data_IF_922508845161
#
_entry.id   IF_922508845161
#
_cell.length_a   1.000
_cell.length_b   1.000
_cell.length_c   1.000
_cell.angle_alpha   90.00
_cell.angle_beta   90.00
_cell.angle_gamma   90.00
#
_symmetry.space_group_name_H-M   'P 1'
#
loop_
_entity.id
_entity.type
_entity.pdbx_description
1 polymer ?
#
# COMPACT_ATOMS: atom_id res chain seq x y z
N UNK A 1 -22.98 0.18 34.43
CA UNK A 1 -21.81 0.74 34.55
C UNK A 1 -21.48 1.72 33.06
N UNK A 2 -21.58 2.99 33.52
CA UNK A 2 -21.16 3.95 32.33
C UNK A 2 -19.41 3.98 31.62
N UNK A 3 -19.95 4.09 30.56
CA UNK A 3 -18.61 3.85 29.96
C UNK A 3 -17.66 5.66 29.84
N UNK A 4 -17.80 6.43 30.65
CA UNK A 4 -17.19 7.05 31.50
C UNK A 4 -16.10 7.08 32.77
N UNK A 5 -16.04 5.88 32.98
CA UNK A 5 -15.26 5.59 33.64
C UNK A 5 -14.08 4.66 33.02
N UNK A 6 -13.68 4.47 31.57
CA UNK A 6 -13.01 4.08 30.51
C UNK A 6 -12.28 4.98 29.92
N UNK A 7 -12.44 6.09 30.04
CA UNK A 7 -12.11 7.81 29.33
C UNK A 7 -10.97 7.99 30.37
N UNK A 8 -9.71 8.47 30.15
CA UNK A 8 -8.66 8.75 31.22
C UNK A 8 -9.18 10.58 31.14
N UNK A 9 -9.40 11.20 31.75
CA UNK A 9 -9.54 12.09 31.99
C UNK A 9 -8.38 12.82 31.71
N UNK A 10 -8.32 14.09 30.10
CA UNK A 10 -7.22 14.97 30.05
C UNK A 10 -7.02 15.99 31.09
N UNK A 11 -5.60 14.89 31.66
CA UNK A 11 -5.57 15.16 33.29
C UNK A 11 -4.89 14.12 34.09
N UNK A 12 -4.69 13.12 33.43
CA UNK A 12 -3.50 12.32 34.34
C UNK A 12 -2.43 12.60 34.91
N UNK A 13 -2.46 12.74 37.06
CA UNK A 13 -1.30 13.09 37.75
C UNK A 13 0.39 12.75 36.33
N UNK A 14 0.30 12.01 35.99
CA UNK A 14 1.39 11.45 35.46
C UNK A 14 2.12 12.61 34.52
N UNK A 15 1.22 13.38 33.49
CA UNK A 15 1.34 14.82 32.78
C UNK A 15 2.24 15.75 33.31
N UNK A 16 0.81 16.39 34.89
CA UNK A 16 1.59 16.87 35.22
C UNK A 16 2.74 16.69 36.03
N UNK A 17 3.04 15.40 36.29
CA UNK A 17 4.44 15.28 36.76
C UNK A 17 5.38 15.57 35.96
N UNK A 18 4.89 15.23 34.49
CA UNK A 18 6.30 15.59 33.43
C UNK A 18 6.34 16.44 33.10
N UNK A 19 5.49 17.81 33.56
CA UNK A 19 5.52 19.07 33.32
C UNK A 19 6.04 19.79 34.24
N UNK A 20 5.92 19.18 35.46
CA UNK A 20 6.75 19.86 36.55
C UNK A 20 8.00 19.65 36.86
N UNK A 21 8.39 18.45 36.21
CA UNK A 21 9.94 18.20 36.02
C UNK A 21 10.66 18.77 35.46
N UNK A 22 10.00 18.95 34.18
CA UNK A 22 10.55 20.03 32.53
C UNK A 22 10.60 21.49 33.12
N UNK A 23 10.13 21.88 33.86
CA UNK A 23 9.78 23.25 34.23
C UNK A 23 11.07 23.11 35.57
N UNK A 24 11.38 22.10 36.32
CA UNK A 24 12.22 22.32 37.20
C UNK A 24 13.73 22.44 36.53
N UNK A 25 13.86 21.85 35.51
CA UNK A 25 14.85 22.02 34.67
C UNK A 25 16.03 23.11 34.07
N UNK A 26 16.95 23.25 34.40
CA UNK A 26 18.01 24.28 34.27
C UNK A 26 17.58 24.65 32.83
N UNK A 27 18.17 25.87 32.09
CA UNK A 27 18.44 25.96 31.18
C UNK A 27 19.20 25.30 30.20
N UNK A 28 20.39 24.96 31.07
CA UNK A 28 21.79 24.09 30.17
C UNK A 28 21.06 22.72 29.90
N UNK A 29 20.15 22.00 31.23
CA UNK A 29 19.78 20.43 30.96
C UNK A 29 18.70 20.47 30.02
N UNK A 30 17.94 21.84 29.68
CA UNK A 30 16.92 21.35 28.80
C UNK A 30 17.53 21.94 26.99
N UNK A 31 18.94 22.59 26.88
CA UNK A 31 19.57 22.35 25.87
C UNK A 31 20.53 20.86 25.54
N UNK A 32 20.80 20.33 26.37
CA UNK A 32 21.32 18.66 26.96
C UNK A 32 20.27 17.69 26.34
N UNK A 33 19.15 18.05 26.62
CA UNK A 33 18.03 17.05 25.97
C UNK A 33 17.42 17.32 24.75
N UNK A 34 18.02 18.35 24.22
CA UNK A 34 17.10 18.94 23.04
C UNK A 34 18.65 18.31 21.90
N UNK A 35 19.62 18.65 22.04
CA UNK A 35 21.34 18.19 21.58
C UNK A 35 21.08 16.66 21.32
N UNK A 36 20.66 15.76 22.55
CA UNK A 36 20.64 14.53 22.69
C UNK A 36 19.24 13.51 21.57
N UNK A 37 18.50 14.27 21.50
CA UNK A 37 17.35 14.37 20.90
C UNK A 37 17.82 14.40 19.23
N UNK A 38 18.34 15.63 19.06
CA UNK A 38 18.97 16.21 17.37
C UNK A 38 19.72 14.72 17.68
N UNK A 39 21.09 14.40 18.47
CA UNK A 39 22.35 13.69 17.78
C UNK A 39 21.48 12.36 17.79
N UNK A 40 20.46 11.23 18.53
CA UNK A 40 19.15 10.65 17.88
C UNK A 40 18.48 10.48 16.59
N UNK A 41 18.23 11.38 16.25
CA UNK A 41 17.48 11.55 15.34
C UNK A 41 18.49 11.30 13.67
N UNK A 42 19.98 11.93 13.95
CA UNK A 42 21.11 12.10 13.39
C UNK A 42 21.65 10.62 12.88
N UNK A 43 21.59 10.06 14.26
CA UNK A 43 21.72 8.57 14.29
C UNK A 43 20.61 7.53 13.39
N UNK A 44 19.67 8.32 13.76
CA UNK A 44 18.45 7.07 12.74
C UNK A 44 18.13 7.56 11.56
N UNK A 45 18.88 8.96 10.98
CA UNK A 45 18.97 9.12 9.62
C UNK A 45 19.84 8.46 8.72
N UNK A 46 20.89 8.20 9.46
CA UNK A 46 22.24 7.87 8.70
C UNK A 46 22.28 6.14 8.64
N UNK A 47 21.48 5.42 9.65
CA UNK A 47 21.10 3.98 9.17
C UNK A 47 20.07 3.91 7.92
N UNK A 48 19.34 4.62 7.24
CA UNK A 48 18.78 4.36 6.20
C UNK A 48 19.44 4.06 4.93
N UNK A 49 20.49 2.78 4.98
CA UNK A 49 20.67 2.27 4.04
C UNK A 49 19.82 2.64 2.90
N UNK A 50 20.30 3.67 2.01
CA UNK A 50 19.81 4.16 0.63
C UNK A 50 19.92 2.59 -0.20
N UNK A 51 18.99 2.06 -0.96
CA UNK A 51 18.72 1.06 -1.50
C UNK A 51 19.25 1.61 -3.00
N UNK A 52 20.19 1.40 -3.14
CA UNK A 52 21.27 1.42 -4.21
C UNK A 52 21.96 0.65 -4.26
N UNK A 53 21.40 -0.98 -4.28
CA UNK A 53 22.31 -2.69 -4.48
C UNK A 53 21.94 -2.63 -5.72
N UNK A 54 20.41 -2.69 -5.75
CA UNK A 54 20.45 -3.28 -7.26
C UNK A 54 20.60 -2.66 -8.43
N UNK A 55 20.72 -1.24 -8.37
CA UNK A 55 21.03 -0.71 -9.83
C UNK A 55 22.99 -0.53 -10.15
N UNK A 56 23.26 -0.91 -8.47
CA UNK A 56 24.93 -1.28 -9.01
C UNK A 56 25.45 -2.26 -9.26
N UNK A 57 24.35 -3.25 -8.55
CA UNK A 57 24.57 -4.50 -9.11
C UNK A 57 24.54 -5.03 -10.96
N UNK A 58 23.20 -4.27 -11.38
CA UNK A 58 23.06 -4.58 -12.38
C UNK A 58 24.16 -3.62 -13.69
N UNK A 59 24.72 -2.47 -13.03
CA UNK A 59 25.36 -1.77 -13.72
C UNK A 59 26.81 -2.92 -14.03
N UNK A 60 26.93 -3.44 -12.97
CA UNK A 60 28.31 -4.11 -12.62
C UNK A 60 27.88 -5.17 -13.38
N UNK A 61 26.81 -5.95 -13.53
CA UNK A 61 26.59 -7.19 -14.70
C UNK A 61 26.70 -6.78 -16.03
N UNK A 62 26.60 -5.41 -16.39
CA UNK A 62 26.75 -4.90 -18.03
C UNK A 62 28.22 -4.57 -17.90
N UNK A 63 28.65 -4.09 -16.88
CA UNK A 63 30.06 -3.96 -17.21
C UNK A 63 30.58 -5.09 -17.62
N UNK A 64 30.48 -6.13 -16.99
CA UNK A 64 31.02 -7.59 -16.88
C UNK A 64 30.64 -8.43 -18.29
N UNK A 65 29.82 -8.25 -18.58
CA UNK A 65 29.27 -8.74 -20.34
C UNK A 65 29.77 -8.03 -20.66
N UNK A 66 29.94 -6.60 -20.61
CA UNK A 66 30.92 -6.09 -21.49
C UNK A 66 32.14 -6.09 -22.56
N UNK A 67 32.80 -6.24 -20.99
CA UNK A 67 33.83 -6.57 -21.08
C UNK A 67 34.23 -7.97 -21.80
N UNK A 68 33.09 -9.42 -21.45
CA UNK A 68 32.99 -10.77 -21.82
C UNK A 68 33.47 -10.83 -23.45
N UNK A 69 32.16 -9.68 -23.57
CA UNK A 69 32.07 -9.39 -25.02
C UNK A 69 33.61 -8.50 -26.01
N UNK A 70 34.07 -7.81 -25.41
CA UNK A 70 35.00 -7.64 -25.82
C UNK A 70 36.34 -8.05 -26.04
N UNK A 71 36.59 -9.12 -25.45
CA UNK A 71 37.75 -9.97 -25.21
C UNK A 71 36.99 -11.35 -26.66
N UNK A 72 36.15 -11.61 -26.58
CA UNK A 72 35.93 -12.30 -27.69
C UNK A 72 35.87 -11.63 -29.20
N UNK A 73 36.83 -11.29 -30.00
CA UNK A 73 36.85 -11.18 -31.12
C UNK A 73 36.18 -11.37 -31.95
N UNK A 74 35.34 -12.55 -32.21
CA UNK A 74 34.39 -13.36 -32.79
C UNK A 74 33.21 -12.57 -32.90
N UNK A 75 33.23 -12.26 -31.81
CA UNK A 75 31.43 -12.05 -31.04
C UNK A 75 31.37 -10.15 -31.55
N UNK A 76 32.66 -9.61 -31.57
CA UNK A 76 32.74 -8.42 -31.93
C UNK A 76 31.95 -7.85 -33.34
N UNK A 77 32.49 -9.10 -34.00
CA UNK A 77 31.93 -8.62 -36.17
C UNK A 77 30.08 -8.63 -36.01
N UNK A 78 29.86 -9.47 -34.74
CA UNK A 78 27.89 -9.74 -35.03
C UNK A 78 27.68 -9.17 -34.06
N UNK A 79 28.59 -8.38 -32.96
CA UNK A 79 27.89 -7.20 -32.21
C UNK A 79 26.34 -6.50 -32.71
N UNK A 80 26.22 -6.24 -33.79
CA UNK A 80 24.60 -5.79 -34.14
C UNK A 80 23.75 -6.40 -34.49
N UNK A 81 23.92 -7.90 -34.76
CA UNK A 81 23.35 -9.05 -34.53
C UNK A 81 22.55 -9.48 -33.00
N UNK A 82 23.89 -9.44 -32.06
CA UNK A 82 23.71 -9.40 -30.78
C UNK A 82 22.73 -8.45 -30.36
N UNK A 83 22.90 -7.15 -30.85
CA UNK A 83 21.64 -6.05 -30.57
C UNK A 83 20.71 -6.05 -31.08
N UNK A 84 20.30 -6.65 -32.17
CA UNK A 84 18.96 -7.24 -33.19
C UNK A 84 18.66 -8.20 -32.33
N UNK A 85 18.91 -9.04 -31.86
CA UNK A 85 18.45 -10.17 -30.56
C UNK A 85 18.05 -10.20 -29.61
N UNK A 86 18.87 -9.21 -29.16
CA UNK A 86 18.13 -8.28 -27.65
C UNK A 86 17.38 -7.35 -27.61
N UNK A 87 17.07 -6.65 -28.86
CA UNK A 87 16.00 -5.61 -29.06
C UNK A 87 14.73 -6.71 -29.30
N UNK A 88 14.88 -7.16 -30.26
CA UNK A 88 13.78 -8.46 -30.13
C UNK A 88 12.89 -9.39 -29.20
N UNK A 89 14.11 -9.66 -28.62
CA UNK A 89 13.65 -10.54 -27.63
C UNK A 89 13.12 -9.91 -26.25
N UNK A 90 13.41 -8.39 -26.53
CA UNK A 90 13.06 -7.64 -24.87
C UNK A 90 11.56 -7.32 -25.88
N UNK A 91 11.45 -6.81 -27.21
CA UNK A 91 10.20 -6.52 -27.87
C UNK A 91 9.12 -7.80 -27.30
N UNK A 92 9.62 -9.06 -27.63
CA UNK A 92 8.91 -10.27 -27.49
C UNK A 92 8.34 -10.16 -25.97
N UNK A 93 9.71 -10.07 -24.94
CA UNK A 93 8.85 -10.23 -23.63
C UNK A 93 7.42 -9.38 -23.32
N UNK A 94 7.88 -7.57 -23.65
CA UNK A 94 7.28 -6.53 -23.58
C UNK A 94 5.50 -7.02 -23.79
N UNK A 95 5.51 -7.81 -25.10
CA UNK A 95 4.69 -8.07 -25.67
C UNK A 95 3.69 -9.01 -24.90
N UNK A 96 4.56 -9.94 -24.74
CA UNK A 96 3.95 -11.17 -24.14
C UNK A 96 3.25 -10.15 -22.38
N UNK A 97 4.34 -9.58 -21.39
CA UNK A 97 4.06 -9.14 -20.42
C UNK A 97 2.32 -7.69 -20.51
N UNK A 98 2.35 -7.65 -21.65
CA UNK A 98 1.14 -6.35 -21.93
C UNK A 98 -0.34 -7.70 -22.09
N UNK A 99 0.06 -9.08 -22.78
CA UNK A 99 -0.90 -9.52 -22.97
C UNK A 99 -1.56 -10.00 -21.94
N UNK A 100 -0.28 -10.66 -21.01
CA UNK A 100 -0.18 -11.35 -19.57
C UNK A 100 -1.35 -10.32 -18.15
N UNK A 101 -1.10 -9.13 -18.79
CA UNK A 101 -1.53 -8.12 -17.49
C UNK A 101 -3.04 -7.71 -18.06
N UNK A 102 -3.45 -7.61 -19.55
CA UNK A 102 -4.56 -7.52 -19.99
C UNK A 102 -5.57 -8.77 -19.88
N UNK A 103 -4.93 -10.10 -19.78
CA UNK A 103 -5.25 -11.09 -19.31
C UNK A 103 -6.22 -11.62 -17.96
N UNK A 104 -4.91 -10.94 -17.10
CA UNK A 104 -5.55 -11.17 -15.48
C UNK A 104 -6.39 -9.98 -15.10
N UNK A 105 -6.22 -8.45 -15.83
CA UNK A 105 -7.17 -7.58 -15.37
C UNK A 105 -8.32 -8.21 -15.84
N UNK A 106 -9.18 -9.03 -17.20
CA UNK A 106 -10.21 -9.47 -17.46
C UNK A 106 -10.79 -10.09 -16.54
N UNK A 107 -9.93 -11.47 -16.24
CA UNK A 107 -9.68 -12.34 -15.26
C UNK A 107 -10.43 -12.30 -13.83
N UNK A 108 -9.75 -10.93 -13.11
CA UNK A 108 -9.90 -10.26 -11.78
C UNK A 108 -11.77 -9.78 -11.64
N UNK A 109 -12.07 -9.09 -12.63
CA UNK A 109 -12.98 -8.01 -13.44
C UNK A 109 -13.88 -9.70 -13.41
N UNK A 110 -13.60 -10.38 -13.73
CA UNK A 110 -14.80 -11.58 -14.20
C UNK A 110 -15.16 -12.05 -12.75
N UNK A 111 -14.11 -12.60 -12.03
CA UNK A 111 -14.14 -12.94 -10.19
C UNK A 111 -15.13 -11.97 -9.65
N UNK A 112 -14.91 -10.63 -9.60
CA UNK A 112 -15.55 -9.74 -8.88
C UNK A 112 -17.16 -9.36 -8.88
N UNK A 113 -17.18 -9.95 -10.57
CA UNK A 113 -18.68 -10.17 -10.82
C UNK A 113 -19.39 -11.72 -10.73
N UNK A 114 -18.76 -12.43 -10.64
CA UNK A 114 -19.19 -13.74 -10.02
C UNK A 114 -19.25 -13.89 -8.53
N UNK A 115 -18.46 -13.29 -8.25
CA UNK A 115 -18.86 -12.44 -6.48
C UNK A 115 -20.16 -11.91 -5.73
N UNK A 116 -20.26 -11.44 -6.76
CA UNK A 116 -21.56 -10.15 -6.60
C UNK A 116 -22.87 -10.59 -7.01
N UNK A 117 -22.80 -11.93 -7.42
CA UNK A 117 -23.66 -12.43 -8.06
C UNK A 117 -24.20 -13.57 -6.87
N UNK A 118 -23.28 -13.72 -5.72
CA UNK A 118 -23.68 -14.64 -4.49
C UNK A 118 -24.13 -13.67 -3.57
N UNK A 119 -24.28 -12.40 -3.52
CA UNK A 119 -24.81 -11.52 -2.73
C UNK A 119 -26.09 -11.90 -2.63
N UNK A 120 -26.83 -11.60 -1.55
CA UNK A 120 -28.88 -12.08 -1.76
C UNK A 120 -29.26 -11.13 -1.94
N UNK A 121 -29.84 -10.97 -3.20
CA UNK A 121 -31.23 -9.68 -3.54
C UNK A 121 -31.65 -8.70 -2.18
N UNK A 122 -31.85 -9.23 -1.24
CA UNK A 122 -32.44 -8.50 0.19
C UNK A 122 -31.59 -7.58 0.76
N UNK A 123 -30.40 -8.26 0.09
CA UNK A 123 -29.29 -7.07 1.02
C UNK A 123 -29.23 -5.64 0.62
N UNK A 124 -29.60 -5.53 -0.84
CA UNK A 124 -29.22 -4.24 -1.64
C UNK A 124 -30.30 -3.73 -1.85
N UNK A 125 -30.68 -2.58 -1.63
CA UNK A 125 -31.80 -1.91 -2.46
C UNK A 125 -31.48 -1.71 -4.04
N UNK A 126 -33.07 -2.34 -4.59
CA UNK A 126 -32.94 -1.99 -6.60
C UNK A 126 -31.86 -1.05 -6.88
N UNK A 127 -32.18 0.31 -6.53
CA UNK A 127 -31.43 1.39 -7.07
C UNK A 127 -29.87 1.30 -6.75
N UNK A 128 -29.42 0.77 -6.05
CA UNK A 128 -27.95 0.47 -5.41
C UNK A 128 -27.54 -0.49 -6.23
N UNK A 129 -28.24 -1.44 -6.89
CA UNK A 129 -28.27 -2.65 -7.32
C UNK A 129 -27.80 -1.96 -8.65
N UNK A 130 -28.93 -1.79 -9.17
CA UNK A 130 -28.44 -0.68 -11.14
C UNK A 130 -27.10 -0.15 -10.89
N UNK A 131 -26.82 0.84 -10.06
CA UNK A 131 -25.75 1.66 -9.60
C UNK A 131 -24.68 0.99 -9.90
N UNK A 132 -24.78 -0.39 -9.08
CA UNK A 132 -23.16 -1.44 -9.02
C UNK A 132 -23.07 -1.81 -10.29
N UNK A 133 -24.17 -2.57 -10.95
CA UNK A 133 -24.27 -2.75 -12.31
C UNK A 133 -23.67 -1.83 -12.90
N UNK A 134 -24.17 -0.83 -13.24
CA UNK A 134 -23.46 0.27 -14.37
C UNK A 134 -22.20 0.35 -14.11
N UNK A 135 -21.47 0.18 -12.67
CA UNK A 135 -20.33 0.75 -12.46
C UNK A 135 -19.40 -0.88 -12.95
N UNK A 136 -19.58 -1.79 -12.83
CA UNK A 136 -19.60 -2.82 -12.91
C UNK A 136 -18.86 -2.85 -14.76
N UNK A 137 -19.94 -3.08 -15.35
CA UNK A 137 -20.17 -2.64 -17.23
C UNK A 137 -19.73 -1.83 -17.70
N UNK A 138 -19.72 -0.58 -17.08
CA UNK A 138 -18.80 0.66 -17.20
C UNK A 138 -20.13 1.37 -17.94
N UNK A 139 -21.42 1.33 -17.52
CA UNK A 139 -22.66 2.08 -18.10
C UNK A 139 -22.26 3.17 -17.74
N UNK A 140 -22.91 4.39 -18.32
CA UNK A 140 -22.91 5.96 -17.89
C UNK A 140 -23.65 6.45 -17.14
N UNK A 141 -22.70 6.57 -15.33
CA UNK A 141 -23.92 6.62 -14.00
C UNK A 141 -24.37 7.92 -14.57
N UNK A 142 -25.74 8.36 -13.67
CA UNK A 142 -25.95 9.63 -13.42
C UNK A 142 -25.41 9.87 -11.98
N UNK A 143 -26.05 11.00 -11.77
CA UNK A 143 -25.88 12.01 -10.35
C UNK A 143 -26.68 11.23 -9.29
N UNK A 144 -27.49 10.71 -9.79
CA UNK A 144 -28.08 9.43 -8.57
C UNK A 144 -27.22 8.61 -8.51
N UNK A 145 -27.21 7.94 -9.61
CA UNK A 145 -26.30 6.53 -9.13
C UNK A 145 -25.05 6.73 -8.30
N UNK A 146 -24.19 7.93 -8.90
CA UNK A 146 -23.19 8.47 -7.66
C UNK A 146 -23.41 8.50 -6.21
N UNK A 147 -24.91 9.59 -5.87
CA UNK A 147 -25.24 8.95 -4.83
C UNK A 147 -25.40 7.68 -4.05
N UNK A 148 -26.16 7.01 -4.85
CA UNK A 148 -26.07 5.69 -4.09
C UNK A 148 -25.05 4.68 -3.86
N UNK A 149 -23.60 4.96 -4.55
CA UNK A 149 -22.30 4.55 -4.47
C UNK A 149 -22.03 5.00 -3.61
N UNK A 150 -22.06 6.53 -2.98
CA UNK A 150 -21.44 6.87 -2.37
C UNK A 150 -21.68 6.74 -1.11
N UNK A 151 -23.26 6.64 -0.88
CA UNK A 151 -24.36 6.27 0.43
C UNK A 151 -23.90 4.88 0.64
N UNK A 152 -23.48 3.41 -0.21
CA UNK A 152 -23.14 2.52 -0.16
C UNK A 152 -21.83 2.03 0.86
N UNK A 153 -20.99 3.56 0.13
CA UNK A 153 -19.67 3.23 0.91
C UNK A 153 -19.51 3.31 2.20
N UNK A 154 -20.35 4.56 2.70
CA UNK A 154 -20.35 4.90 4.02
C UNK A 154 -21.21 3.34 4.83
N UNK A 155 -22.35 2.96 4.54
CA UNK A 155 -23.04 1.63 5.09
C UNK A 155 -21.77 0.69 5.36
N UNK A 156 -21.11 0.00 4.42
CA UNK A 156 -20.13 -0.20 4.14
C UNK A 156 -18.81 -0.43 5.34
N UNK A 157 -18.68 0.46 5.35
CA UNK A 157 -18.03 1.32 6.39
C UNK A 157 -18.12 1.32 7.94
N UNK A 158 -19.42 1.14 8.13
CA UNK A 158 -19.96 1.05 9.18
C UNK A 158 -20.40 -0.55 9.77
N UNK A 159 -20.68 -0.73 8.67
CA UNK A 159 -20.99 -2.37 8.81
C UNK A 159 -19.48 -2.89 8.86
N UNK A 160 -18.60 -2.99 8.50
CA UNK A 160 -16.56 -3.47 8.96
C UNK A 160 -16.34 -3.04 10.35
N UNK A 161 -17.07 -1.68 10.62
CA UNK A 161 -16.34 -1.11 12.15
C UNK A 161 -17.47 -1.77 13.21
N UNK A 162 -18.60 -2.53 12.63
CA UNK A 162 -19.57 -3.26 13.54
C UNK A 162 -19.04 -4.82 13.49
N UNK A 163 -18.26 -5.12 12.61
CA UNK A 163 -18.16 -6.83 11.92
C UNK A 163 -16.99 -6.90 13.25
N UNK A 164 -15.91 -5.57 13.09
CA UNK A 164 -14.76 -5.85 14.25
C UNK A 164 -14.51 -5.93 15.97
N UNK A 165 -16.41 -5.36 16.23
CA UNK A 165 -16.79 -5.34 17.42
C UNK A 165 -17.23 -7.25 17.44
N UNK A 166 -17.91 -7.76 16.81
CA UNK A 166 -18.56 -9.06 16.57
C UNK A 166 -17.45 -9.75 17.31
N UNK A 167 -16.17 -9.73 16.10
CA UNK A 167 -15.17 -10.42 15.77
C UNK A 167 -14.44 -10.42 17.78
N UNK A 168 -14.02 -9.07 18.51
CA UNK A 168 -13.97 -9.42 19.41
C UNK A 168 -14.81 -10.16 20.45
N UNK A 169 -16.19 -9.81 20.19
CA UNK A 169 -16.94 -10.70 21.06
C UNK A 169 -17.12 -11.82 20.66
N UNK A 170 -16.85 -12.64 19.63
CA UNK A 170 -16.61 -14.00 19.14
C UNK A 170 -15.23 -14.56 20.16
N UNK A 171 -14.41 -13.75 20.30
CA UNK A 171 -12.94 -14.34 21.36
C UNK A 171 -13.10 -14.48 22.36
N UNK A 172 -14.29 -13.31 22.96
CA UNK A 172 -14.81 -13.83 24.39
C UNK A 172 -15.56 -14.97 24.30
N UNK A 173 -16.28 -15.25 23.56
CA UNK A 173 -17.76 -16.56 23.61
C UNK A 173 -16.23 -17.60 23.40
N UNK A 174 -15.45 -17.40 22.92
CA UNK A 174 -14.38 -18.90 22.75
C UNK A 174 -13.39 -19.32 23.96
N UNK A 175 -13.73 -18.22 24.91
CA UNK A 175 -12.28 -18.29 26.42
C UNK A 175 -13.55 -19.54 27.02
#
# INVERSE_FOLDING_TARGET
MSIDKWIPKKGSKENRRREEAFNKLSTEEVQELKKKKVRALVKKKVSVKIENSELDEFLQEIVEFNAWINRRTYLRGDLGKIEMWIRNLYSKIISETTQESIQSDYSEKRKIIDEYKRIPLQLLDEKIRIAINKKIHGGKKTSSDNYYLRKLKAIIQDKLTEAKYYEILDKILKL
#
